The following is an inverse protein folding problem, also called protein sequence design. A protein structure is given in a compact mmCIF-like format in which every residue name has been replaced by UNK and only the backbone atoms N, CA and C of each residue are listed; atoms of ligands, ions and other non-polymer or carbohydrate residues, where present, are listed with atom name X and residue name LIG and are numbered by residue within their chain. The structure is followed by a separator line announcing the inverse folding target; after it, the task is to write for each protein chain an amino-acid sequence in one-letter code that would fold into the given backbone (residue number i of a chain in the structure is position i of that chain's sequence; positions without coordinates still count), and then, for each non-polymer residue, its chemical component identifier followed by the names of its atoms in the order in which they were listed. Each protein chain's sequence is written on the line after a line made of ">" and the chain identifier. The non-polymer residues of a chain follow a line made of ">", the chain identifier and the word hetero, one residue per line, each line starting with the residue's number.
data_IF_202617197322
#
_entry.id   IF_202617197322
#
_cell.length_a   1.000
_cell.length_b   1.000
_cell.length_c   1.000
_cell.angle_alpha   90.00
_cell.angle_beta   90.00
_cell.angle_gamma   90.00
#
_symmetry.space_group_name_H-M   'P 1'
#
loop_
_entity.id
_entity.type
_entity.pdbx_description
1 polymer ?
#
# COMPACT_ATOMS: atom_id res chain seq x y z
N UNK A 1 -29.18 78.06 -10.87
CA UNK A 1 -28.75 78.80 -10.00
C UNK A 1 -27.51 77.79 -9.57
N UNK A 2 -26.37 78.79 -9.85
CA UNK A 2 -25.09 77.49 -9.06
C UNK A 2 -24.49 76.71 -9.60
N UNK A 3 -23.81 76.25 -10.25
CA UNK A 3 -22.76 75.90 -11.02
C UNK A 3 -21.39 75.32 -9.86
N UNK A 4 -21.15 74.22 -9.87
CA UNK A 4 -19.43 73.86 -9.79
C UNK A 4 -19.06 73.00 -10.19
N UNK A 5 -17.89 73.17 -11.05
CA UNK A 5 -16.85 72.31 -11.40
C UNK A 5 -16.09 72.03 -10.52
N UNK A 6 -15.77 70.37 -10.61
CA UNK A 6 -14.57 69.58 -10.38
C UNK A 6 -13.93 69.16 -11.33
N UNK A 7 -12.57 69.13 -11.36
CA UNK A 7 -11.95 68.95 -12.24
C UNK A 7 -11.43 67.24 -12.26
N UNK A 8 -10.76 66.93 -12.98
CA UNK A 8 -10.50 65.26 -13.36
C UNK A 8 -8.83 66.12 -13.03
N UNK A 9 -8.29 65.08 -12.17
CA UNK A 9 -7.14 64.72 -12.35
C UNK A 9 -6.82 63.43 -12.76
N UNK A 10 -6.52 63.55 -14.26
CA UNK A 10 -5.52 62.07 -14.40
C UNK A 10 -4.45 61.77 -13.75
N UNK A 11 -4.27 60.87 -12.98
CA UNK A 11 -3.17 60.35 -12.34
C UNK A 11 -2.49 58.65 -13.05
N UNK A 12 -1.45 59.06 -14.34
CA UNK A 12 -0.81 57.82 -14.92
C UNK A 12 -0.22 57.05 -14.15
N UNK A 13 -0.51 55.79 -13.00
CA UNK A 13 0.26 55.04 -12.22
C UNK A 13 1.08 54.19 -13.52
N UNK A 14 2.39 54.98 -13.26
CA UNK A 14 3.78 53.85 -13.93
C UNK A 14 3.38 52.47 -13.20
N UNK A 15 3.24 51.65 -14.62
CA UNK A 15 3.59 49.36 -14.39
C UNK A 15 4.80 49.82 -14.10
N UNK A 16 5.54 49.62 -13.00
CA UNK A 16 7.08 49.04 -12.57
C UNK A 16 7.00 47.50 -13.19
N UNK A 17 7.66 47.21 -14.32
CA UNK A 17 7.63 45.61 -14.82
C UNK A 17 8.75 45.07 -14.29
N UNK A 18 8.68 44.17 -13.17
CA UNK A 18 9.29 43.37 -12.34
C UNK A 18 10.14 42.63 -13.83
N UNK A 19 11.87 43.19 -14.05
CA UNK A 19 12.43 42.52 -14.74
C UNK A 19 13.25 41.59 -14.19
N UNK A 20 12.80 40.24 -14.59
CA UNK A 20 13.03 38.90 -14.20
C UNK A 20 15.12 39.27 -14.53
N UNK A 21 15.90 39.59 -13.53
CA UNK A 21 17.28 39.54 -13.86
C UNK A 21 17.98 38.34 -13.64
N UNK A 22 18.42 37.53 -14.73
CA UNK A 22 18.74 36.21 -14.73
C UNK A 22 20.35 36.62 -14.78
N UNK A 23 21.00 36.19 -13.27
CA UNK A 23 21.92 36.14 -12.63
C UNK A 23 23.23 35.46 -13.69
N UNK A 24 23.58 35.46 -14.93
CA UNK A 24 24.35 34.97 -15.98
C UNK A 24 25.29 34.30 -14.65
N UNK A 25 25.57 32.70 -14.44
CA UNK A 25 26.41 32.28 -13.34
C UNK A 25 27.90 32.41 -14.64
N UNK A 26 29.24 33.22 -14.21
CA UNK A 26 30.15 33.54 -15.03
C UNK A 26 30.87 32.29 -14.32
N UNK A 27 31.46 31.25 -15.39
CA UNK A 27 32.52 30.27 -15.74
C UNK A 27 33.61 30.80 -15.17
N UNK A 28 34.00 30.78 -13.86
CA UNK A 28 35.45 31.25 -13.77
C UNK A 28 36.27 30.05 -14.07
N UNK A 29 37.29 30.31 -14.94
CA UNK A 29 38.11 28.79 -15.45
C UNK A 29 39.36 28.13 -14.90
N UNK A 30 38.87 27.23 -14.53
CA UNK A 30 39.71 26.30 -13.42
C UNK A 30 41.20 26.49 -14.34
N UNK A 31 42.46 27.13 -14.11
CA UNK A 31 43.37 27.03 -14.47
C UNK A 31 43.63 25.00 -14.32
N UNK A 32 44.04 24.49 -15.32
CA UNK A 32 44.75 23.12 -15.11
C UNK A 32 46.45 23.08 -14.52
N UNK A 33 46.66 22.77 -13.19
CA UNK A 33 47.60 22.65 -12.98
C UNK A 33 48.24 21.33 -13.59
N UNK A 34 50.28 21.30 -14.08
CA UNK A 34 50.41 20.00 -14.90
C UNK A 34 50.36 18.92 -13.70
N UNK A 35 50.15 17.79 -14.21
CA UNK A 35 50.33 16.80 -13.35
C UNK A 35 51.83 16.21 -13.11
N UNK A 36 51.99 16.48 -12.20
CA UNK A 36 53.31 15.57 -11.35
C UNK A 36 53.39 14.37 -11.57
N UNK A 37 54.12 13.83 -12.09
CA UNK A 37 53.81 11.77 -12.18
C UNK A 37 54.55 11.07 -11.04
N UNK A 38 53.60 10.96 -9.99
CA UNK A 38 54.34 10.31 -8.63
C UNK A 38 53.58 8.84 -9.15
N UNK A 39 54.50 7.97 -9.14
CA UNK A 39 54.62 6.52 -9.70
C UNK A 39 54.65 6.37 -8.07
N UNK A 40 53.41 5.53 -7.32
CA UNK A 40 53.34 4.38 -6.08
C UNK A 40 54.48 3.61 -5.94
N UNK A 41 54.95 3.35 -4.80
CA UNK A 41 55.55 2.63 -4.00
C UNK A 41 54.65 1.79 -3.27
N UNK A 42 54.88 0.29 -3.47
CA UNK A 42 54.18 -0.37 -2.90
C UNK A 42 53.95 -0.42 -1.53
N UNK A 43 53.40 0.17 -0.58
CA UNK A 43 52.64 0.51 0.58
C UNK A 43 51.78 -0.57 1.23
N UNK A 44 51.80 -1.26 2.26
CA UNK A 44 51.34 -2.39 2.95
C UNK A 44 49.61 -1.30 2.75
N UNK A 45 48.84 -2.58 2.25
CA UNK A 45 47.16 -2.23 2.74
C UNK A 45 46.40 -1.86 4.33
N UNK A 46 46.40 -0.58 4.25
CA UNK A 46 45.26 -0.83 5.68
C UNK A 46 43.93 -1.71 5.66
N UNK A 47 44.25 -2.22 6.80
CA UNK A 47 43.32 -3.16 7.29
C UNK A 47 41.77 -2.97 6.90
N UNK A 48 41.09 -3.68 6.39
CA UNK A 48 39.53 -3.44 5.76
C UNK A 48 38.51 -3.40 7.12
N UNK A 49 38.30 -1.95 6.98
CA UNK A 49 37.34 -2.26 8.36
C UNK A 49 36.38 -2.94 7.97
N UNK A 50 35.23 -3.68 8.79
CA UNK A 50 34.64 -4.40 8.50
C UNK A 50 33.12 -4.06 8.29
N UNK A 51 32.69 -3.90 6.80
CA UNK A 51 31.77 -3.62 6.71
C UNK A 51 30.29 -3.69 7.21
N UNK A 52 29.57 -2.87 7.85
CA UNK A 52 28.31 -2.60 8.15
C UNK A 52 27.57 -3.23 7.63
N UNK A 53 26.83 -4.10 7.58
CA UNK A 53 25.68 -4.79 7.30
C UNK A 53 24.25 -3.84 7.14
N UNK A 54 23.99 -2.92 6.94
CA UNK A 54 23.14 -1.97 7.00
C UNK A 54 21.56 -2.68 5.99
N UNK A 55 20.24 -2.70 6.63
CA UNK A 55 19.15 -3.09 6.30
C UNK A 55 19.63 -2.27 4.64
N UNK A 56 18.57 -3.59 3.17
CA UNK A 56 19.12 -3.06 2.05
C UNK A 56 18.14 -2.09 2.09
N UNK A 57 18.85 -0.78 0.62
CA UNK A 57 18.05 -0.07 -0.21
C UNK A 57 17.03 -0.38 -0.42
N UNK A 58 16.00 0.25 -0.89
CA UNK A 58 14.42 0.26 -1.28
C UNK A 58 14.96 -0.47 -2.89
N UNK A 59 14.79 -1.39 -3.09
CA UNK A 59 15.29 -1.81 -4.43
C UNK A 59 14.37 -1.49 -5.26
N UNK A 60 14.96 -1.18 -6.63
CA UNK A 60 14.41 -0.66 -7.41
C UNK A 60 13.33 -1.59 -8.30
N UNK A 61 12.18 -0.99 -8.64
CA UNK A 61 10.94 -1.74 -8.47
C UNK A 61 11.40 -2.82 -9.83
N UNK A 62 12.23 -3.93 -9.40
CA UNK A 62 12.58 -4.92 -10.37
C UNK A 62 11.16 -5.19 -11.32
N UNK A 63 11.34 -5.47 -12.80
CA UNK A 63 10.19 -6.17 -13.70
C UNK A 63 9.82 -7.64 -12.87
N UNK A 64 8.53 -8.03 -13.07
CA UNK A 64 7.94 -8.42 -12.48
C UNK A 64 8.53 -9.96 -12.69
N UNK A 65 8.64 -11.30 -11.88
CA UNK A 65 9.50 -12.22 -11.91
C UNK A 65 8.20 -12.43 -13.30
N UNK A 66 9.14 -13.69 -14.22
CA UNK A 66 7.89 -14.17 -15.20
C UNK A 66 7.21 -15.10 -14.78
N UNK A 67 7.34 -15.89 -13.40
CA UNK A 67 6.49 -16.47 -12.91
C UNK A 67 5.32 -16.29 -11.83
N UNK A 68 5.29 -14.55 -11.85
CA UNK A 68 4.32 -13.77 -11.19
C UNK A 68 3.22 -14.25 -11.91
N UNK A 69 1.80 -14.41 -11.17
CA UNK A 69 0.54 -14.59 -11.86
C UNK A 69 -0.09 -13.66 -12.45
N UNK A 70 0.56 -12.09 -12.02
CA UNK A 70 0.17 -11.11 -12.84
C UNK A 70 0.68 -10.37 -13.23
N UNK A 71 2.46 -11.18 -14.01
CA UNK A 71 3.29 -10.79 -15.20
C UNK A 71 2.55 -9.31 -16.15
N UNK A 72 1.34 -10.14 -17.12
CA UNK A 72 1.07 -10.17 -17.89
C UNK A 72 -0.15 -8.80 -17.81
N UNK A 73 -0.59 -8.38 -16.31
CA UNK A 73 -1.67 -7.55 -15.94
C UNK A 73 -0.90 -5.85 -16.13
N UNK A 74 -1.76 -5.05 -16.47
CA UNK A 74 -1.24 -3.77 -16.70
C UNK A 74 -1.44 -2.96 -15.14
N UNK A 75 0.10 -1.95 -15.41
CA UNK A 75 0.18 -1.48 -13.66
C UNK A 75 0.64 -0.12 -14.20
N UNK A 76 0.69 0.72 -13.31
CA UNK A 76 1.29 1.93 -13.27
C UNK A 76 2.82 1.86 -13.49
N UNK A 77 3.80 1.14 -13.40
CA UNK A 77 4.73 0.97 -14.37
C UNK A 77 5.21 -0.22 -14.93
N UNK A 78 6.36 -0.17 -15.32
CA UNK A 78 7.21 -1.14 -16.80
C UNK A 78 6.60 -0.84 -17.75
N UNK A 79 6.96 -1.92 -18.94
CA UNK A 79 6.13 -1.42 -19.91
C UNK A 79 4.50 -1.13 -20.06
N UNK A 80 4.21 -0.46 -21.16
CA UNK A 80 2.69 -0.57 -21.88
C UNK A 80 2.26 -1.72 -22.35
N UNK A 81 1.30 -2.86 -22.09
CA UNK A 81 0.50 -3.50 -22.33
C UNK A 81 -0.39 -2.54 -23.19
N UNK A 82 -0.39 -3.55 -24.50
CA UNK A 82 -1.29 -3.18 -25.89
C UNK A 82 -3.18 -3.85 -25.68
N UNK A 83 -2.79 -5.14 -25.29
CA UNK A 83 -4.01 -6.03 -25.01
C UNK A 83 -4.01 -6.41 -24.05
N UNK A 84 -5.29 -6.72 -22.79
CA UNK A 84 -5.55 -7.08 -21.62
C UNK A 84 -6.64 -7.93 -21.44
N UNK A 85 -6.77 -9.22 -20.43
CA UNK A 85 -7.91 -10.01 -20.60
C UNK A 85 -7.78 -10.36 -19.13
N UNK A 86 -8.45 -9.87 -18.21
CA UNK A 86 -8.18 -10.51 -16.35
C UNK A 86 -8.53 -12.31 -17.00
N UNK A 87 -7.56 -12.69 -16.01
CA UNK A 87 -7.55 -13.99 -15.97
C UNK A 87 -7.87 -14.61 -14.25
N UNK A 88 -8.71 -15.25 -14.33
CA UNK A 88 -8.77 -15.96 -12.71
C UNK A 88 -7.24 -16.37 -11.81
N UNK A 89 -7.25 -15.53 -10.72
CA UNK A 89 -5.76 -15.83 -9.78
C UNK A 89 -5.54 -16.90 -9.90
N UNK A 90 -4.65 -17.90 -10.45
CA UNK A 90 -4.28 -19.04 -10.55
C UNK A 90 -3.26 -19.37 -9.39
N UNK A 91 -2.50 -18.95 -8.80
CA UNK A 91 -1.70 -19.21 -7.37
C UNK A 91 -1.85 -17.68 -6.33
N UNK A 92 -1.48 -17.71 -4.98
CA UNK A 92 -2.17 -17.08 -4.06
C UNK A 92 -0.75 -15.37 -4.12
N UNK A 93 -1.01 -14.31 -3.99
CA UNK A 93 -0.52 -13.02 -3.76
C UNK A 93 -0.46 -12.83 -2.66
N UNK A 94 0.68 -11.63 -2.51
CA UNK A 94 0.77 -11.72 -0.88
C UNK A 94 2.76 -11.39 -0.45
N UNK A 95 2.70 -11.42 1.06
CA UNK A 95 4.16 -10.93 1.21
C UNK A 95 4.86 -12.46 1.61
N UNK A 96 5.90 -13.03 1.50
CA UNK A 96 6.77 -14.30 1.99
C UNK A 96 6.60 -14.64 3.20
N UNK A 97 6.54 -13.46 4.24
CA UNK A 97 7.13 -13.32 5.40
C UNK A 97 5.32 -12.77 6.65
N UNK A 98 5.68 -13.11 7.54
CA UNK A 98 4.03 -13.13 8.29
C UNK A 98 4.35 -10.94 8.98
N UNK A 99 3.45 -10.54 8.78
CA UNK A 99 3.34 -9.04 8.95
C UNK A 99 3.89 -8.58 10.60
N UNK A 100 4.48 -7.46 10.60
CA UNK A 100 4.84 -7.50 11.82
C UNK A 100 4.05 -6.25 12.48
N UNK A 101 3.96 -5.50 13.45
CA UNK A 101 3.93 -4.01 13.72
C UNK A 101 4.70 -3.13 13.52
N UNK A 102 5.11 -1.93 12.96
CA UNK A 102 5.84 -1.16 12.89
C UNK A 102 6.83 -1.04 11.61
N UNK A 103 6.18 -2.54 10.92
CA UNK A 103 6.70 -2.29 9.26
C UNK A 103 5.97 -1.21 8.11
N UNK A 104 6.21 -1.06 7.29
CA UNK A 104 5.90 -0.19 6.33
C UNK A 104 5.65 1.25 7.09
N UNK A 105 6.00 1.68 7.49
CA UNK A 105 5.97 3.26 8.21
C UNK A 105 5.90 4.37 7.37
N UNK A 106 7.07 4.41 6.82
CA UNK A 106 7.15 4.81 5.26
C UNK A 106 7.91 6.41 5.85
N UNK A 107 8.29 6.02 7.33
CA UNK A 107 9.47 7.31 8.11
C UNK A 107 10.70 6.61 7.94
N UNK A 108 11.21 7.51 7.68
CA UNK A 108 12.72 7.54 7.59
C UNK A 108 13.28 7.25 8.92
N UNK A 109 13.54 6.13 9.65
CA UNK A 109 14.29 6.28 10.75
C UNK A 109 16.05 6.35 11.00
N UNK A 110 16.31 6.28 9.73
CA UNK A 110 18.20 6.17 9.76
C UNK A 110 18.61 7.83 10.16
N UNK A 111 19.59 7.52 11.17
CA UNK A 111 19.89 9.01 11.92
C UNK A 111 20.80 9.76 10.75
N UNK A 112 20.76 11.11 10.89
CA UNK A 112 21.80 11.86 9.90
C UNK A 112 22.81 11.41 8.98
N UNK A 113 23.44 10.55 10.48
CA UNK A 113 25.46 10.07 9.84
C UNK A 113 24.91 8.95 8.68
N UNK A 114 23.72 8.04 9.43
CA UNK A 114 23.49 6.91 8.43
C UNK A 114 23.08 7.71 7.03
N UNK A 115 22.23 8.63 6.60
CA UNK A 115 21.95 8.70 5.45
C UNK A 115 23.43 10.03 4.44
N UNK A 116 24.02 10.20 5.36
CA UNK A 116 25.39 11.06 4.91
C UNK A 116 26.33 9.68 4.82
N UNK A 117 26.32 8.65 5.06
CA UNK A 117 27.14 7.52 4.44
C UNK A 117 26.23 7.00 3.56
N UNK A 118 24.70 6.92 3.41
CA UNK A 118 24.53 6.85 1.89
C UNK A 118 24.56 7.47 1.27
N UNK A 119 24.26 8.78 1.25
CA UNK A 119 24.87 9.31 0.32
C UNK A 119 26.25 9.70 -0.50
N UNK A 120 27.31 9.21 0.64
CA UNK A 120 28.80 9.11 -0.07
C UNK A 120 28.86 7.92 -0.72
N UNK A 121 28.40 6.31 -0.20
CA UNK A 121 27.92 5.14 -0.58
C UNK A 121 27.70 5.65 -2.55
N UNK A 122 28.47 5.63 -3.39
CA UNK A 122 28.42 5.46 -4.85
C UNK A 122 27.16 4.09 -5.27
N UNK A 123 27.37 3.28 -4.71
CA UNK A 123 26.42 2.32 -5.28
C UNK A 123 24.85 2.22 -4.93
N UNK A 124 24.71 2.95 -3.35
CA UNK A 124 23.79 3.68 -2.90
C UNK A 124 22.76 4.36 -4.02
N UNK A 125 23.85 5.58 -3.79
CA UNK A 125 23.52 6.66 -5.12
C UNK A 125 22.77 6.23 -5.88
N UNK A 126 23.45 5.79 -6.86
CA UNK A 126 23.13 5.27 -8.47
C UNK A 126 21.61 4.56 -8.21
N UNK A 127 21.67 3.20 -7.28
CA UNK A 127 20.18 2.68 -6.81
C UNK A 127 19.17 3.98 -6.79
N UNK A 128 19.24 4.85 -5.95
CA UNK A 128 18.16 5.80 -5.34
C UNK A 128 18.16 6.58 -6.88
N UNK A 129 19.55 7.21 -7.46
CA UNK A 129 19.24 7.73 -8.92
C UNK A 129 18.53 6.89 -10.21
N UNK A 130 18.12 5.54 -9.87
CA UNK A 130 17.68 4.60 -10.76
C UNK A 130 16.15 4.48 -10.44
N UNK A 131 15.79 4.52 -8.97
CA UNK A 131 14.48 4.62 -8.55
C UNK A 131 13.94 5.74 -8.50
N UNK A 132 14.59 6.83 -8.38
CA UNK A 132 13.76 8.21 -9.01
C UNK A 132 13.65 8.10 -10.15
N UNK A 133 14.31 7.88 -10.95
CA UNK A 133 14.18 8.15 -12.81
C UNK A 133 13.34 7.03 -13.30
N UNK A 134 13.26 5.91 -12.18
CA UNK A 134 11.77 5.12 -12.76
C UNK A 134 10.19 5.68 -12.53
N UNK A 135 10.46 6.71 -10.94
CA UNK A 135 9.33 6.87 -10.55
C UNK A 135 9.26 8.33 -11.07
N UNK A 136 10.02 9.29 -11.68
CA UNK A 136 9.85 10.22 -12.77
C UNK A 136 9.25 10.23 -14.09
N UNK A 137 9.90 8.81 -14.63
CA UNK A 137 9.04 8.55 -15.72
C UNK A 137 8.29 7.84 -15.99
N UNK A 138 7.23 7.43 -15.18
CA UNK A 138 6.07 7.00 -15.49
C UNK A 138 5.31 8.20 -15.59
N UNK A 139 4.22 7.71 -16.99
CA UNK A 139 3.10 8.43 -17.41
C UNK A 139 2.10 8.54 -16.11
N UNK A 140 2.26 9.76 -15.96
CA UNK A 140 0.52 11.09 -15.24
C UNK A 140 -0.46 9.92 -15.30
N UNK A 141 -0.73 9.65 -16.68
CA UNK A 141 -2.04 9.92 -17.08
C UNK A 141 -2.28 7.96 -17.19
N UNK A 142 -1.04 7.55 -16.79
CA UNK A 142 -1.03 5.60 -17.55
C UNK A 142 -2.15 4.77 -16.02
N UNK A 143 -2.18 5.08 -15.10
CA UNK A 143 -3.27 4.27 -14.52
C UNK A 143 -4.84 4.94 -14.98
N UNK A 144 -4.55 5.73 -15.42
CA UNK A 144 -6.58 6.12 -16.32
C UNK A 144 -6.30 5.53 -17.74
N UNK A 145 -5.19 5.29 -18.57
CA UNK A 145 -5.19 4.62 -19.67
C UNK A 145 -6.01 3.13 -19.38
N UNK A 146 -4.97 2.53 -18.43
CA UNK A 146 -5.40 1.41 -18.30
C UNK A 146 -6.96 1.00 -17.36
N UNK A 147 -7.21 1.82 -17.34
CA UNK A 147 -8.78 1.95 -16.79
C UNK A 147 -10.00 1.41 -18.31
N UNK A 148 -9.07 2.11 -19.39
CA UNK A 148 -9.89 1.38 -20.76
C UNK A 148 -9.84 0.17 -20.51
N UNK A 149 -9.08 -0.85 -20.09
CA UNK A 149 -9.24 -2.36 -20.08
C UNK A 149 -9.66 -2.72 -19.18
N UNK A 150 -11.24 -3.10 -19.31
CA UNK A 150 -12.13 -4.10 -18.44
C UNK A 150 -12.31 -3.22 -17.09
N UNK A 151 -12.89 -2.10 -17.62
CA UNK A 151 -12.51 -1.22 -16.35
C UNK A 151 -11.22 -0.80 -15.14
N UNK A 152 -10.79 -1.22 -15.82
CA UNK A 152 -9.62 -1.43 -14.70
C UNK A 152 -9.39 -2.38 -13.64
N UNK A 153 -10.21 -3.44 -14.31
CA UNK A 153 -10.18 -4.83 -13.67
C UNK A 153 -8.59 -6.13 -14.13
N UNK A 154 -7.69 -6.21 -13.01
CA UNK A 154 -6.66 -6.07 -13.14
C UNK A 154 -6.69 -7.93 -13.01
N UNK A 155 -7.12 -8.40 -12.41
CA UNK A 155 -7.47 -9.79 -12.21
C UNK A 155 -8.91 -9.99 -12.05
N UNK A 156 -9.41 -11.75 -12.12
CA UNK A 156 -10.67 -12.03 -11.77
C UNK A 156 -10.39 -13.05 -10.22
N UNK A 157 -11.18 -12.93 -9.51
CA UNK A 157 -11.01 -13.55 -8.43
C UNK A 157 -11.01 -14.96 -8.64
N UNK A 158 -10.14 -15.53 -8.04
CA UNK A 158 -10.09 -17.40 -7.54
C UNK A 158 -11.55 -17.78 -7.53
N UNK A 159 -12.09 -19.02 -7.83
CA UNK A 159 -13.25 -19.95 -7.63
C UNK A 159 -13.44 -20.45 -6.36
N UNK A 160 -12.43 -20.53 -5.62
CA UNK A 160 -12.18 -21.25 -4.12
C UNK A 160 -10.86 -20.50 -3.32
N UNK A 161 -11.35 -20.30 -2.31
CA UNK A 161 -10.23 -19.92 -1.53
C UNK A 161 -8.72 -21.10 -1.56
N UNK A 162 -7.98 -20.28 -1.59
CA UNK A 162 -6.00 -19.90 -1.47
C UNK A 162 -5.84 -21.71 -0.36
N UNK A 163 -5.36 -22.86 -0.30
CA UNK A 163 -5.64 -23.49 0.65
C UNK A 163 -4.78 -22.51 1.66
N UNK A 164 -4.48 -22.80 3.12
CA UNK A 164 -3.76 -22.05 4.25
C UNK A 164 -1.86 -21.72 3.90
N UNK A 165 -1.75 -23.13 3.82
CA UNK A 165 -0.19 -23.21 3.79
C UNK A 165 0.40 -22.99 2.60
N UNK A 166 -0.20 -22.52 1.68
CA UNK A 166 0.37 -21.87 0.13
C UNK A 166 -0.14 -20.41 0.03
N UNK A 167 -0.88 -19.73 1.25
CA UNK A 167 -1.31 -18.59 1.35
C UNK A 167 -0.33 -17.58 1.63
N UNK A 168 -0.23 -16.52 1.02
CA UNK A 168 0.64 -15.02 1.67
C UNK A 168 0.59 -14.53 2.17
N UNK A 169 1.15 -13.80 2.89
CA UNK A 169 0.39 -12.87 4.07
C UNK A 169 0.14 -11.20 3.49
N UNK A 170 -0.61 -11.24 4.15
CA UNK A 170 -1.12 -9.36 3.96
C UNK A 170 -0.43 -8.55 4.71
N UNK A 171 0.35 -7.59 3.86
CA UNK A 171 1.06 -6.76 4.57
C UNK A 171 0.68 -6.04 5.59
N UNK A 172 2.06 -5.34 6.76
CA UNK A 172 1.57 -4.30 7.79
C UNK A 172 1.18 -2.94 7.13
N UNK A 173 -0.11 -2.36 6.83
CA UNK A 173 0.37 -0.92 6.54
C UNK A 173 -0.02 -0.32 7.76
N UNK A 174 0.47 1.18 7.82
CA UNK A 174 0.59 2.47 8.93
C UNK A 174 -0.31 3.19 8.93
N UNK A 175 -1.27 3.46 8.98
CA UNK A 175 -1.83 4.63 8.98
C UNK A 175 -3.14 5.10 10.03
N UNK A 176 -3.87 6.38 9.77
CA UNK A 176 -4.65 7.20 10.82
C UNK A 176 -5.95 6.37 10.51
N UNK A 177 -6.87 6.16 11.82
CA UNK A 177 -8.44 5.51 11.93
C UNK A 177 -9.16 6.58 12.03
N UNK A 178 -10.37 6.75 11.85
CA UNK A 178 -11.36 7.89 11.72
C UNK A 178 -11.43 7.99 13.26
N UNK A 179 -11.50 7.07 13.97
CA UNK A 179 -11.70 7.08 15.57
C UNK A 179 -10.53 7.66 16.28
N UNK A 180 -9.51 7.65 15.54
CA UNK A 180 -8.32 8.51 16.37
C UNK A 180 -7.54 9.14 15.03
N UNK A 181 -6.67 10.21 16.11
CA UNK A 181 -5.66 11.05 15.59
C UNK A 181 -4.62 10.52 14.88
N UNK A 182 -3.73 9.35 16.22
CA UNK A 182 -2.99 8.55 15.99
C UNK A 182 -2.33 7.85 14.68
N UNK A 183 -1.77 7.39 14.53
CA UNK A 183 -1.02 6.26 13.77
C UNK A 183 -1.33 5.33 13.96
N UNK A 184 -1.78 4.26 13.46
CA UNK A 184 -1.67 3.22 14.17
C UNK A 184 -1.49 1.98 13.16
N UNK A 185 -0.98 0.49 13.66
CA UNK A 185 -0.39 -0.79 12.55
C UNK A 185 -1.73 -1.71 11.78
N UNK A 186 -2.35 -1.84 11.18
CA UNK A 186 -3.51 -2.72 10.74
C UNK A 186 -2.87 -4.25 11.38
N UNK A 187 -1.38 -4.31 11.45
CA UNK A 187 -1.82 -6.46 11.74
C UNK A 187 -2.23 -6.20 13.11
N UNK A 188 -2.22 -5.70 14.34
CA UNK A 188 -2.52 -5.89 15.49
C UNK A 188 -4.67 -6.15 15.59
N UNK A 189 -4.90 -5.17 14.08
CA UNK A 189 -6.68 -5.11 14.10
C UNK A 189 -6.90 -6.65 13.26
N UNK A 190 -6.01 -6.76 12.81
CA UNK A 190 -5.94 -8.54 11.52
C UNK A 190 -5.79 -9.42 12.53
N UNK A 191 -5.00 -9.47 13.28
CA UNK A 191 -4.43 -10.94 13.66
C UNK A 191 -5.77 -11.50 15.18
N UNK A 192 -6.36 -12.63 14.70
CA UNK A 192 -7.14 -13.32 15.18
C UNK A 192 -7.98 -13.01 14.61
N UNK A 193 -8.55 -12.36 13.64
CA UNK A 193 -10.22 -12.49 13.37
C UNK A 193 -9.84 -12.62 11.89
N UNK A 194 -10.95 -13.00 11.17
CA UNK A 194 -11.41 -13.19 9.25
C UNK A 194 -11.56 -12.00 8.88
N UNK A 195 -10.98 -11.44 8.13
CA UNK A 195 -11.06 -9.72 7.90
C UNK A 195 -11.39 -9.62 6.27
N UNK A 196 -12.20 -9.29 5.65
CA UNK A 196 -12.32 -8.71 4.64
C UNK A 196 -11.57 -6.78 4.40
N UNK A 197 -10.78 -7.04 3.88
CA UNK A 197 -9.88 -6.08 3.50
C UNK A 197 -9.60 -5.40 2.43
N UNK A 198 -10.57 -3.98 2.07
CA UNK A 198 -10.49 -3.39 1.13
C UNK A 198 -9.85 -2.41 0.82
N UNK A 199 -9.09 -1.87 -0.37
CA UNK A 199 -7.99 -0.92 -0.53
C UNK A 199 -8.38 -0.13 -1.67
N UNK A 200 -8.71 0.90 -1.92
CA UNK A 200 -9.10 1.90 -2.83
C UNK A 200 -8.23 3.15 -2.69
N UNK A 201 -8.41 4.19 -3.70
CA UNK A 201 -7.96 5.62 -3.56
C UNK A 201 -9.12 6.44 -4.76
N UNK A 202 -9.68 7.16 -3.91
CA UNK A 202 -10.75 8.11 -4.56
C UNK A 202 -12.04 7.30 -4.50
N UNK A 203 -12.73 8.09 -4.97
CA UNK A 203 -13.96 7.27 -5.53
C UNK A 203 -14.58 6.86 -6.15
N UNK A 204 -13.94 6.57 -7.72
CA UNK A 204 -14.10 5.68 -8.32
C UNK A 204 -13.74 4.32 -7.67
N UNK A 205 -12.83 4.29 -7.24
CA UNK A 205 -12.22 2.95 -6.74
C UNK A 205 -12.98 2.39 -5.87
N UNK A 206 -13.98 3.44 -4.95
CA UNK A 206 -14.44 3.52 -3.41
C UNK A 206 -15.55 2.52 -4.15
N UNK A 207 -16.22 2.98 -4.98
CA UNK A 207 -17.56 2.94 -6.11
C UNK A 207 -17.29 1.03 -6.00
N UNK A 208 -16.60 0.49 -6.69
CA UNK A 208 -15.74 -0.68 -7.36
C UNK A 208 -15.81 -1.92 -6.45
N UNK A 209 -15.03 -1.27 -4.77
CA UNK A 209 -15.27 -1.85 -3.53
C UNK A 209 -16.81 -2.18 -3.18
N UNK A 210 -17.63 -1.22 -3.13
CA UNK A 210 -19.00 -1.33 -2.76
C UNK A 210 -19.70 -2.08 -3.53
N UNK A 211 -19.33 -2.54 -4.72
CA UNK A 211 -19.89 -3.95 -5.14
C UNK A 211 -19.69 -4.90 -4.55
N UNK A 212 -18.97 -5.17 -3.95
CA UNK A 212 -18.20 -6.51 -3.22
C UNK A 212 -18.68 -6.45 -1.74
N UNK A 213 -18.89 -5.10 -1.02
CA UNK A 213 -19.07 -5.05 0.68
C UNK A 213 -19.98 -4.16 0.80
N UNK A 214 -20.61 -3.00 -0.06
CA UNK A 214 -22.01 -2.29 0.11
C UNK A 214 -23.21 -3.53 0.87
N UNK A 215 -24.16 -3.34 2.47
CA UNK A 215 -25.24 -3.22 2.20
C UNK A 215 -26.17 -3.49 1.17
N UNK A 216 -26.20 -2.98 0.49
CA UNK A 216 -26.92 -2.52 -0.98
C UNK A 216 -26.93 -3.69 -1.92
N UNK A 217 -25.30 -3.86 -1.90
CA UNK A 217 -24.92 -4.79 -3.46
C UNK A 217 -24.82 -6.04 -2.78
N UNK A 218 -24.01 -6.53 -1.91
CA UNK A 218 -24.24 -7.67 -1.06
C UNK A 218 -24.69 -7.89 0.62
N UNK A 219 -25.87 -8.09 0.79
CA UNK A 219 -26.39 -8.03 1.75
C UNK A 219 -26.39 -9.40 2.69
N UNK A 220 -25.71 -10.63 2.05
CA UNK A 220 -25.58 -11.69 2.85
C UNK A 220 -24.00 -11.73 3.25
N UNK A 221 -23.52 -10.92 2.47
CA UNK A 221 -22.04 -10.33 3.19
C UNK A 221 -22.31 -9.96 4.65
N UNK A 222 -23.23 -9.22 4.66
CA UNK A 222 -23.63 -8.16 5.95
C UNK A 222 -23.73 -8.97 6.67
N UNK A 223 -25.23 -9.99 6.84
CA UNK A 223 -25.87 -10.78 7.31
C UNK A 223 -24.19 -11.82 7.95
N UNK A 224 -23.67 -12.19 7.08
CA UNK A 224 -22.61 -13.12 7.83
C UNK A 224 -21.56 -12.92 8.81
N UNK A 225 -21.04 -10.76 8.34
CA UNK A 225 -20.67 -9.89 9.49
C UNK A 225 -20.66 -9.99 10.81
N UNK A 226 -22.43 -9.61 10.88
CA UNK A 226 -22.91 -9.71 12.06
C UNK A 226 -22.83 -10.77 12.52
N UNK A 227 -23.56 -12.13 11.88
CA UNK A 227 -23.50 -13.59 12.61
C UNK A 227 -22.73 -13.96 13.07
N UNK A 228 -21.72 -13.55 13.06
CA UNK A 228 -20.14 -13.63 13.50
C UNK A 228 -19.53 -13.48 14.60
N UNK A 229 -20.40 -12.33 15.35
CA UNK A 229 -20.10 -12.31 16.80
C UNK A 229 -18.72 -11.41 17.16
N UNK A 230 -18.26 -10.64 16.22
CA UNK A 230 -17.00 -10.33 15.80
C UNK A 230 -15.58 -11.05 15.09
N UNK A 231 -16.05 -12.19 14.85
CA UNK A 231 -14.75 -13.02 14.94
C UNK A 231 -14.63 -12.46 13.23
N UNK A 232 -15.45 -12.20 12.45
CA UNK A 232 -15.38 -11.73 11.02
C UNK A 232 -15.56 -10.14 11.24
N UNK A 233 -14.63 -9.41 10.52
CA UNK A 233 -14.45 -8.00 10.01
C UNK A 233 -14.65 -7.30 8.87
N UNK A 234 -14.52 -6.29 8.47
CA UNK A 234 -14.88 -5.57 7.28
C UNK A 234 -14.06 -4.32 7.60
N UNK A 235 -12.47 -4.22 7.05
CA UNK A 235 -11.35 -3.27 7.27
C UNK A 235 -11.56 -2.50 6.02
N UNK A 236 -11.60 -1.12 5.96
CA UNK A 236 -11.45 -0.17 4.91
C UNK A 236 -9.93 0.85 4.62
N UNK A 237 -9.21 0.48 3.44
CA UNK A 237 -7.90 1.35 3.79
C UNK A 237 -8.21 1.86 2.41
N UNK A 238 -8.23 3.19 2.85
CA UNK A 238 -8.24 4.42 1.74
C UNK A 238 -6.63 5.04 1.80
N UNK A 239 -5.99 4.69 0.64
CA UNK A 239 -5.14 5.03 0.32
C UNK A 239 -4.76 6.30 -0.38
N UNK A 240 -3.90 6.99 0.21
CA UNK A 240 -3.98 8.29 -0.43
C UNK A 240 -2.66 9.32 -0.72
N UNK A 241 -2.05 9.37 -1.42
CA UNK A 241 -0.17 9.90 -1.18
C UNK A 241 -0.82 11.51 -1.48
N UNK A 242 -1.29 11.98 -2.20
CA UNK A 242 -1.29 13.68 -1.92
C UNK A 242 -1.94 13.51 -0.90
N UNK A 243 -1.31 14.81 -0.08
CA UNK A 243 -1.47 15.48 0.75
C UNK A 243 -2.58 16.56 0.70
N UNK A 244 -2.96 16.93 -0.03
CA UNK A 244 -4.12 18.21 -0.43
C UNK A 244 -5.38 16.91 -0.65
N UNK A 245 -5.35 15.93 -1.40
CA UNK A 245 -6.68 14.65 -0.71
C UNK A 245 -7.06 14.76 0.69
N UNK A 246 -5.74 14.36 1.19
CA UNK A 246 -5.75 14.03 2.47
C UNK A 246 -6.26 15.29 3.35
N UNK A 247 -5.81 16.16 3.00
CA UNK A 247 -6.74 17.69 3.85
C UNK A 247 -7.74 17.66 3.44
N UNK A 248 -8.14 17.50 2.41
CA UNK A 248 -9.90 17.48 2.28
C UNK A 248 -10.49 16.33 2.87
N UNK A 249 -10.30 14.92 2.87
CA UNK A 249 -10.45 13.96 3.41
C UNK A 249 -10.60 14.68 4.78
N UNK A 250 -9.41 14.80 5.40
CA UNK A 250 -10.05 15.37 7.14
C UNK A 250 -11.05 16.77 6.93
N UNK A 251 -11.16 17.39 5.93
CA UNK A 251 -11.87 18.50 6.46
C UNK A 251 -13.72 17.84 6.06
N UNK A 252 -13.62 16.87 5.40
CA UNK A 252 -15.13 16.46 5.09
C UNK A 252 -14.98 15.19 6.11
N UNK A 253 -14.03 14.93 6.99
CA UNK A 253 -14.20 13.63 8.18
C UNK A 253 -15.27 13.71 8.78
N UNK A 254 -15.91 14.56 9.22
CA UNK A 254 -17.70 14.55 9.93
C UNK A 254 -18.35 13.27 9.38
N UNK A 255 -19.00 14.07 7.40
CA UNK A 255 -19.54 13.01 6.75
C UNK A 255 -19.31 11.51 6.55
N UNK A 256 -18.07 11.69 6.53
CA UNK A 256 -17.13 10.37 6.10
C UNK A 256 -17.13 9.46 7.83
N UNK A 257 -17.68 10.07 8.54
CA UNK A 257 -17.65 9.50 9.85
C UNK A 257 -19.09 9.02 9.83
N UNK A 258 -20.24 9.71 9.55
CA UNK A 258 -21.49 9.66 10.07
C UNK A 258 -21.84 8.52 8.60
N UNK A 259 -21.53 8.04 7.18
CA UNK A 259 -21.39 7.02 6.93
C UNK A 259 -20.81 6.08 7.02
N UNK A 260 -19.80 5.98 7.95
CA UNK A 260 -19.09 4.69 7.82
C UNK A 260 -19.74 4.10 9.51
N UNK A 261 -20.30 5.33 10.17
CA UNK A 261 -21.06 4.29 11.35
C UNK A 261 -19.61 4.44 12.70
N UNK A 262 -20.52 4.87 13.69
CA UNK A 262 -19.42 4.31 15.01
C UNK A 262 -18.39 3.49 15.52
N UNK A 263 -19.46 2.52 14.95
CA UNK A 263 -18.65 0.81 15.30
C UNK A 263 -17.43 0.62 14.11
N UNK A 264 -17.30 0.90 13.00
CA UNK A 264 -15.88 0.77 12.17
C UNK A 264 -15.25 1.61 11.59
N UNK A 265 -15.40 2.47 12.65
CA UNK A 265 -14.55 4.22 12.72
C UNK A 265 -12.71 3.48 12.99
N UNK A 266 -12.59 2.64 13.80
CA UNK A 266 -11.50 2.38 14.30
C UNK A 266 -11.18 0.91 12.82
N UNK A 267 -11.66 0.82 12.07
CA UNK A 267 -11.66 -0.40 10.65
C UNK A 267 -11.26 0.71 9.76
N UNK A 268 -11.63 2.05 9.47
CA UNK A 268 -11.18 2.51 8.25
C UNK A 268 -9.89 3.73 8.42
N UNK A 269 -8.57 3.24 7.67
CA UNK A 269 -7.61 3.50 7.83
C UNK A 269 -7.28 4.48 6.85
N UNK A 270 -6.62 5.71 6.51
CA UNK A 270 -6.21 6.48 5.81
C UNK A 270 -4.56 6.32 6.01
N UNK A 271 -3.91 6.03 4.52
CA UNK A 271 -2.61 5.45 4.16
C UNK A 271 -2.26 6.37 3.72
N UNK A 272 -0.98 7.40 3.55
CA UNK A 272 -0.40 8.25 3.20
C UNK A 272 0.64 7.16 2.43
N UNK A 273 1.86 6.68 3.09
CA UNK A 273 3.05 6.49 2.75
C UNK A 273 3.35 4.73 3.63
N UNK A 274 4.30 4.59 3.34
CA UNK A 274 4.67 2.53 3.55
C UNK A 274 4.15 1.61 2.11
N UNK A 275 3.72 2.00 1.62
CA UNK A 275 3.51 0.99 0.43
C UNK A 275 4.43 0.86 -0.85
N UNK A 276 5.24 0.51 -0.68
CA UNK A 276 6.52 0.42 -2.00
C UNK A 276 5.62 -0.46 -3.26
N UNK A 277 6.53 -0.27 -4.34
CA UNK A 277 6.05 -0.74 -5.47
C UNK A 277 6.61 -2.28 -5.08
N UNK A 278 7.04 -2.75 -4.52
CA UNK A 278 7.72 -3.89 -4.11
C UNK A 278 6.05 -4.92 -3.61
N UNK A 279 5.83 -3.79 -2.18
CA UNK A 279 4.22 -4.05 -1.75
C UNK A 279 3.32 -4.65 -2.79
N UNK A 280 3.19 -3.49 -3.51
CA UNK A 280 2.09 -3.06 -4.82
C UNK A 280 2.24 -4.54 -5.66
N UNK A 281 3.54 -4.57 -5.89
CA UNK A 281 3.26 -6.00 -6.94
C UNK A 281 3.17 -7.49 -6.56
N UNK A 282 3.75 -7.24 -4.88
CA UNK A 282 3.23 -8.59 -4.14
C UNK A 282 1.66 -8.64 -3.73
N UNK A 283 0.90 -7.64 -3.43
CA UNK A 283 -0.30 -7.93 -2.91
C UNK A 283 -1.20 -7.65 -4.37
N UNK A 284 -0.84 -7.38 -5.44
CA UNK A 284 -1.50 -7.26 -6.98
C UNK A 284 -1.93 -6.13 -6.62
N UNK A 285 -1.98 -5.08 -6.21
CA UNK A 285 -2.06 -3.44 -5.95
C UNK A 285 -1.78 -2.72 -7.22
N UNK A 286 -1.75 -3.05 -8.74
CA UNK A 286 -1.00 -2.52 -9.80
C UNK A 286 -1.27 -1.18 -10.42
N UNK A 287 -2.79 -0.75 -10.15
CA UNK A 287 -3.13 0.49 -10.63
C UNK A 287 -3.69 1.26 -9.49
N UNK A 288 -3.25 2.51 -9.31
CA UNK A 288 -3.18 3.56 -8.27
C UNK A 288 -5.19 3.39 -8.03
N UNK A 289 -5.84 3.62 -9.18
CA UNK A 289 -7.39 4.07 -9.60
C UNK A 289 -8.18 2.89 -9.52
N UNK A 290 -7.89 1.88 -8.93
CA UNK A 290 -8.65 0.32 -8.96
C UNK A 290 -8.85 -0.16 -7.54
N UNK A 291 -9.98 -0.35 -6.78
CA UNK A 291 -10.48 -0.91 -5.83
C UNK A 291 -9.77 -2.67 -6.18
N UNK A 292 -9.69 -2.78 -4.39
CA UNK A 292 -9.41 -4.19 -4.43
C UNK A 292 -9.55 -4.65 -3.14
N UNK A 293 -10.33 -6.13 -3.09
CA UNK A 293 -11.01 -6.57 -1.95
C UNK A 293 -10.24 -7.91 -1.92
N UNK A 294 -9.63 -8.20 -0.41
CA UNK A 294 -9.10 -8.99 0.24
C UNK A 294 -9.90 -9.82 1.39
N UNK A 295 -9.75 -11.38 1.35
CA UNK A 295 -9.90 -11.69 2.43
C UNK A 295 -8.85 -12.71 3.08
N UNK A 296 -8.64 -12.18 4.16
CA UNK A 296 -7.63 -12.31 5.21
C UNK A 296 -7.53 -13.40 6.26
N UNK A 297 -7.40 -14.41 6.57
CA UNK A 297 -7.73 -15.36 7.78
C UNK A 297 -6.85 -15.16 9.45
N UNK A 298 -6.59 -15.35 10.32
CA UNK A 298 -6.56 -14.85 11.76
C UNK A 298 -5.26 -14.83 11.76
N UNK A 299 -4.37 -15.55 10.84
CA UNK A 299 -3.09 -15.39 10.62
C UNK A 299 -2.14 -14.53 9.63
N UNK A 300 -3.27 -13.13 9.55
CA UNK A 300 -3.00 -12.58 8.40
C UNK A 300 -2.62 -13.06 6.76
N UNK A 301 -3.14 -14.28 6.71
CA UNK A 301 -3.27 -14.71 5.40
C UNK A 301 -3.76 -14.60 4.37
N UNK A 302 -3.75 -13.88 3.21
CA UNK A 302 -4.32 -14.10 2.14
C UNK A 302 -4.99 -14.96 1.46
N UNK A 303 -5.91 -15.09 1.58
CA UNK A 303 -6.88 -16.62 1.05
C UNK A 303 -7.96 -16.84 -0.30
N UNK A 304 -7.91 -15.05 -0.30
CA UNK A 304 -8.39 -14.70 -1.62
C UNK A 304 -8.95 -13.22 -1.84
N UNK A 305 -8.56 -13.28 -3.01
CA UNK A 305 -8.58 -11.50 -3.63
C UNK A 305 -9.71 -11.33 -5.00
N UNK A 306 -9.88 -10.18 -5.16
CA UNK A 306 -10.36 -9.44 -6.04
C UNK A 306 -10.19 -8.22 -6.57
N UNK A 307 -10.19 -7.75 -7.28
CA UNK A 307 -10.20 -6.46 -8.19
C UNK A 307 -11.43 -5.82 -8.87
N UNK A 308 -11.16 -4.44 -9.09
CA UNK A 308 -12.07 -3.79 -9.56
C UNK A 308 -13.41 -4.00 -8.98
N UNK A 309 -14.79 -3.85 -9.84
CA UNK A 309 -16.17 -4.06 -9.46
C UNK A 309 -16.62 -5.45 -9.52
N UNK A 310 -17.11 -6.17 -8.83
CA UNK A 310 -17.36 -7.67 -8.56
C UNK A 310 -18.40 -8.01 -10.04
N UNK A 311 -17.80 -9.31 -10.54
CA UNK A 311 -18.47 -9.79 -12.07
C UNK A 311 -18.89 -11.05 -11.19
N UNK A 312 -19.91 -11.99 -12.00
CA UNK A 312 -20.18 -13.05 -11.97
C UNK A 312 -20.29 -13.81 -10.85
N UNK A 313 -19.90 -14.52 -10.19
CA UNK A 313 -19.96 -15.21 -9.11
C UNK A 313 -19.03 -14.77 -7.70
N UNK A 314 -18.13 -13.73 -8.06
CA UNK A 314 -17.28 -12.91 -6.89
C UNK A 314 -17.56 -12.40 -6.08
N UNK A 315 -18.80 -12.28 -5.78
CA UNK A 315 -19.59 -11.97 -4.50
C UNK A 315 -19.81 -13.20 -3.76
N UNK A 316 -20.51 -14.15 -4.13
CA UNK A 316 -21.19 -15.14 -3.70
C UNK A 316 -19.86 -15.81 -3.26
N UNK A 317 -18.17 -15.74 -3.90
CA UNK A 317 -17.02 -16.56 -3.78
C UNK A 317 -16.58 -15.73 -2.70
N UNK A 318 -16.76 -14.55 -1.93
CA UNK A 318 -16.42 -13.96 -1.05
C UNK A 318 -17.12 -14.09 0.30
N UNK A 319 -19.20 -14.56 -0.23
CA UNK A 319 -19.39 -14.62 0.89
C UNK A 319 -19.35 -16.17 1.92
N UNK A 320 -18.96 -17.01 0.53
CA UNK A 320 -19.04 -18.40 0.87
C UNK A 320 -17.46 -18.50 1.65
N UNK A 321 -16.04 -17.95 0.98
CA UNK A 321 -15.25 -17.93 1.91
C UNK A 321 -15.04 -17.03 3.08
N UNK A 322 -15.96 -16.23 3.62
CA UNK A 322 -15.46 -15.69 4.80
C UNK A 322 -16.53 -16.93 5.94
N UNK A 323 -17.42 -17.33 5.24
CA UNK A 323 -18.01 -19.14 6.37
C UNK A 323 -16.98 -19.64 6.50
N UNK A 324 -16.72 -20.01 5.45
CA UNK A 324 -15.36 -20.99 5.53
C UNK A 324 -14.35 -21.05 6.59
N UNK A 325 -13.86 -19.91 6.51
CA UNK A 325 -12.56 -19.04 7.37
C UNK A 325 -13.32 -19.21 8.69
N UNK A 326 -14.74 -18.37 8.83
CA UNK A 326 -15.32 -18.83 10.49
C UNK A 326 -15.67 -20.71 10.90
N UNK A 327 -15.32 -21.37 9.95
CA UNK A 327 -15.67 -22.44 10.37
C UNK A 327 -13.88 -23.21 10.46
N UNK A 328 -13.10 -22.72 9.95
CA UNK A 328 -11.96 -23.34 9.90
C UNK A 328 -10.85 -22.60 11.31
N UNK A 329 -11.72 -21.68 11.95
CA UNK A 329 -11.05 -20.94 13.23
C UNK A 329 -12.00 -21.66 14.59
N UNK A 330 -13.07 -21.96 14.26
CA UNK A 330 -13.83 -22.73 15.03
C UNK A 330 -13.08 -24.29 15.32
N UNK A 331 -12.94 -24.69 13.76
CA UNK A 331 -12.33 -26.41 14.19
C UNK A 331 -10.81 -26.14 15.03
N UNK A 332 -9.86 -24.79 14.82
CA UNK A 332 -8.92 -24.95 14.88
C UNK A 332 -9.09 -24.58 16.95
N UNK A 333 -9.81 -24.16 17.12
CA UNK A 333 -10.13 -23.56 18.54
C UNK A 333 -10.94 -24.85 19.84
N UNK A 334 -10.99 -25.16 18.64
CA UNK A 334 -11.86 -27.23 19.38
C UNK A 334 -10.63 -27.98 19.58
N UNK A 335 -9.99 -27.85 18.58
CA UNK A 335 -8.37 -28.59 18.55
C UNK A 335 -7.55 -28.19 19.70
N UNK A 336 -7.39 -26.90 19.77
CA UNK A 336 -6.49 -26.49 20.64
C UNK A 336 -7.18 -26.68 21.97
N UNK A 337 -8.06 -26.19 21.94
CA UNK A 337 -9.12 -26.81 23.55
C UNK A 337 -9.09 -28.13 23.83
N UNK A 338 -9.16 -29.11 23.28
CA UNK A 338 -8.49 -30.46 22.95
C UNK A 338 -6.94 -30.52 23.73
N UNK A 339 -6.47 -30.19 22.61
CA UNK A 339 -5.06 -30.27 23.86
C UNK A 339 -4.62 -29.50 25.11
N UNK A 340 -5.41 -28.90 25.32
CA UNK A 340 -5.32 -27.84 26.19
C UNK A 340 -5.90 -28.55 27.62
N UNK A 341 -6.53 -30.11 27.54
CA UNK A 341 -6.75 -30.91 28.59
C UNK A 341 -6.20 -32.09 28.78
N UNK A 342 -5.16 -32.10 29.95
CA UNK A 342 -4.34 -33.06 29.71
C UNK A 342 -5.59 -34.17 30.57
N UNK A 343 -5.28 -35.50 29.75
CA UNK A 343 -6.27 -36.67 30.43
C UNK A 343 -6.08 -36.54 31.87
N UNK A 344 -7.09 -36.12 32.60
CA UNK A 344 -7.20 -36.18 33.87
C UNK A 344 -8.05 -37.56 34.05
N UNK A 345 -7.84 -38.87 33.51
CA UNK A 345 -8.56 -40.01 34.21
C UNK A 345 -7.29 -41.36 33.67
N UNK A 346 -6.48 -41.92 34.47
CA UNK A 346 -5.75 -42.73 34.11
C UNK A 346 -6.57 -43.30 35.98
N UNK A 347 -7.39 -44.18 36.03
CA UNK A 347 -7.37 -44.73 37.18
C UNK A 347 -6.35 -45.76 37.45
N UNK A 348 -5.16 -44.93 38.70
CA UNK A 348 -4.25 -45.47 39.20
C UNK A 348 -4.61 -47.42 39.86
N UNK A 349 -4.80 -48.29 39.14
CA UNK A 349 -4.73 -49.77 39.68
C UNK A 349 -3.97 -50.03 40.72
N UNK A 350 -3.79 -49.22 42.18
CA UNK A 350 -3.42 -50.06 43.33
C UNK A 350 -3.50 -51.78 43.13
N UNK A 351 -1.97 -52.63 42.89
CA UNK A 351 -2.20 -53.73 43.05
C UNK A 351 -2.02 -53.95 44.86
N UNK A 352 -2.83 -55.09 44.97
CA UNK A 352 -2.92 -55.59 46.86
C UNK A 352 -1.78 -56.36 46.26
#
# INVERSE_FOLDING_TARGET
>A
MLAARTGLRTGTRATTGLVCQWRTLSTTGYKRLPAEDNKPTPGTAPDAKPKKTYAPAPVAATAPAPDSPLAHAPRSYGKKVKEFTPTPLSRPIGMNYPPAPGQNTGIDTRTLRQRRDDFVDYERHLQKREYLKNKVSRPYFRDWVNLSFHKGKTFLSPSRLFKADLSLYFPNLFGRTLASRQKVDTTPLLAGHASVITIFSGMWAENQINTFVSPEQNPALQQVLKESGGRAQLVQINVEEDWMKLMLIKLFSWSLKKKVGKENLNKYFLVRKGITDEIRESVGLLNSRVGYTYLVDHRCRIRWAGSGSAEGDEKEGLVKGVRRLLEEMKAEAVTEGHVLRPDATRPTTEKK
#
